data_IF_326752326432
#
_entry.id   IF_326752326432
#
_cell.length_a   1.000
_cell.length_b   1.000
_cell.length_c   1.000
_cell.angle_alpha   90.00
_cell.angle_beta   90.00
_cell.angle_gamma   90.00
#
_symmetry.space_group_name_H-M   'P 1'
#
loop_
_entity.id
_entity.type
_entity.pdbx_description
1 polymer ?
#
# COMPACT_ATOMS: atom_id res chain seq x y z
N UNK A 1 -9.63 -7.65 5.71
CA UNK A 1 -8.33 -7.28 5.08
C UNK A 1 -7.94 -8.43 4.47
N UNK A 2 -7.22 -8.31 3.26
CA UNK A 2 -6.46 -9.03 2.47
C UNK A 2 -4.64 -8.01 2.50
N UNK A 3 -3.53 -8.76 3.00
CA UNK A 3 -2.68 -8.10 1.90
C UNK A 3 -1.67 -9.00 1.13
N UNK A 4 -0.89 -7.97 0.05
CA UNK A 4 0.15 -8.62 -0.82
C UNK A 4 0.76 -7.53 -0.43
N UNK A 5 2.45 -8.20 -0.17
CA UNK A 5 3.33 -7.68 0.67
C UNK A 5 4.70 -8.04 -0.55
N UNK A 6 4.91 -7.69 -1.35
CA UNK A 6 5.68 -6.72 -2.35
C UNK A 6 7.33 -6.64 -2.19
N UNK A 7 8.28 -7.04 -1.77
CA UNK A 7 9.54 -6.24 -1.41
C UNK A 7 9.97 -6.06 -3.01
N UNK A 8 10.27 -4.87 -3.31
CA UNK A 8 10.46 -5.01 -4.95
C UNK A 8 11.58 -3.48 -4.81
N UNK A 9 12.26 -3.74 -5.95
CA UNK A 9 13.34 -2.72 -6.70
C UNK A 9 13.08 -1.39 -6.87
N UNK A 10 11.46 -1.62 -7.64
CA UNK A 10 10.85 -0.19 -7.78
C UNK A 10 9.52 -0.81 -7.88
N UNK A 11 8.71 0.57 -7.41
CA UNK A 11 6.99 0.47 -7.64
C UNK A 11 7.38 2.31 -8.63
N UNK A 12 6.26 1.99 -9.63
CA UNK A 12 5.74 3.00 -10.57
C UNK A 12 4.03 3.08 -10.95
N UNK A 13 3.94 4.13 -10.72
CA UNK A 13 1.98 3.98 -10.79
C UNK A 13 2.01 5.82 -11.69
N UNK A 14 1.29 5.86 -12.68
CA UNK A 14 0.35 6.76 -12.96
C UNK A 14 -1.02 7.63 -12.76
N UNK A 15 -1.55 7.88 -12.05
CA UNK A 15 -2.89 8.23 -11.88
C UNK A 15 -3.98 8.43 -13.30
N UNK A 16 -4.75 7.39 -13.60
CA UNK A 16 -5.36 7.55 -15.03
C UNK A 16 -7.08 8.71 -14.67
N UNK A 17 -7.52 8.01 -14.15
CA UNK A 17 -9.49 8.47 -13.68
C UNK A 17 -9.46 8.24 -12.41
N UNK A 18 -10.96 8.49 -11.68
CA UNK A 18 -11.38 8.09 -10.60
C UNK A 18 -12.31 7.24 -11.26
N UNK A 19 -11.79 6.10 -9.98
CA UNK A 19 -12.58 4.69 -10.40
C UNK A 19 -13.97 5.10 -10.07
N UNK A 20 -14.34 5.60 -8.65
CA UNK A 20 -15.48 6.10 -8.11
C UNK A 20 -15.42 7.49 -8.01
N UNK A 21 -17.03 7.95 -7.93
CA UNK A 21 -17.38 9.61 -7.70
C UNK A 21 -16.74 9.68 -6.38
N UNK A 22 -16.53 9.50 -5.58
CA UNK A 22 -16.47 9.88 -4.21
C UNK A 22 -14.80 9.51 -4.19
N UNK A 23 -14.06 9.09 -4.98
CA UNK A 23 -12.49 9.35 -4.75
C UNK A 23 -12.14 10.50 -4.26
N UNK A 24 -10.71 10.82 -3.65
CA UNK A 24 -10.04 11.97 -3.44
C UNK A 24 -9.88 12.73 -4.85
N UNK A 25 -9.57 14.34 -4.81
CA UNK A 25 -8.67 14.59 -6.00
C UNK A 25 -7.60 14.55 -6.17
N UNK A 26 -6.67 14.44 -6.83
CA UNK A 26 -5.47 14.25 -7.41
C UNK A 26 -4.92 15.41 -7.12
N UNK A 27 -3.92 15.33 -6.58
CA UNK A 27 -2.92 16.60 -6.38
C UNK A 27 -2.33 16.59 -7.29
N UNK A 28 -1.62 15.04 -8.34
CA UNK A 28 -1.04 15.62 -9.22
C UNK A 28 -1.24 14.12 -10.45
N UNK A 29 -1.60 14.58 -12.09
CA UNK A 29 -1.32 13.01 -12.83
C UNK A 29 0.01 12.49 -12.96
N UNK A 30 0.99 13.15 -12.81
CA UNK A 30 2.35 12.96 -12.97
C UNK A 30 2.28 11.67 -12.45
N UNK A 31 3.05 10.59 -13.37
CA UNK A 31 3.71 9.28 -12.93
C UNK A 31 4.31 9.49 -11.97
N UNK A 32 4.44 8.48 -10.56
CA UNK A 32 5.69 8.72 -9.48
C UNK A 32 6.18 7.07 -9.80
N UNK A 33 7.75 7.47 -9.20
CA UNK A 33 8.43 6.03 -8.84
C UNK A 33 9.26 6.08 -7.94
N UNK A 34 8.71 5.07 -7.11
CA UNK A 34 9.95 4.71 -5.62
C UNK A 34 10.65 4.05 -6.13
N UNK A 35 11.83 3.83 -5.63
CA UNK A 35 12.94 2.70 -5.44
C UNK A 35 12.60 1.98 -4.01
N UNK A 36 13.67 1.10 -4.22
CA UNK A 36 13.99 0.22 -3.05
C UNK A 36 13.11 -0.24 -1.55
N UNK A 37 11.68 -0.35 -1.73
CA UNK A 37 10.78 -0.85 -1.18
C UNK A 37 10.07 -1.64 -1.08
N UNK A 38 8.61 -2.16 0.14
CA UNK A 38 8.13 -3.13 -0.04
C UNK A 38 6.99 -2.44 -0.28
N UNK A 39 6.21 -2.84 -1.39
CA UNK A 39 4.84 -2.56 -2.10
C UNK A 39 3.32 -2.94 -1.35
N UNK A 40 2.80 -2.53 -0.51
CA UNK A 40 1.78 -3.11 0.38
C UNK A 40 0.22 -2.89 -0.50
N UNK A 41 -0.23 -3.90 -0.90
CA UNK A 41 -1.24 -3.83 -1.70
C UNK A 41 -2.84 -4.16 -0.43
N UNK A 42 -3.12 -3.31 -0.03
CA UNK A 42 -4.17 -3.78 0.95
C UNK A 42 -5.73 -3.73 0.09
N UNK A 43 -6.63 -4.65 0.45
CA UNK A 43 -8.10 -4.85 0.09
C UNK A 43 -8.71 -4.67 1.75
N UNK A 44 -9.34 -3.78 1.55
CA UNK A 44 -10.47 -3.44 3.01
C UNK A 44 -11.66 -4.05 2.35
N UNK A 45 -12.38 -5.54 3.81
CA UNK A 45 -13.72 -6.38 4.23
C UNK A 45 -14.29 -5.44 4.97
N UNK A 46 -15.51 -6.00 4.91
CA UNK A 46 -16.83 -5.41 5.18
C UNK A 46 -16.39 -5.76 6.62
N UNK A 47 -16.16 -6.58 6.97
CA UNK A 47 -15.85 -6.86 8.52
C UNK A 47 -14.73 -6.12 9.58
N UNK A 48 -13.88 -5.38 8.75
CA UNK A 48 -12.95 -4.73 8.53
C UNK A 48 -13.34 -3.64 9.82
N UNK A 49 -12.56 -3.76 11.18
CA UNK A 49 -12.11 -2.87 12.18
C UNK A 49 -11.00 -1.89 12.50
N UNK A 50 -11.20 -1.46 13.19
CA UNK A 50 -9.65 -0.74 13.94
C UNK A 50 -8.25 -1.89 14.38
N UNK A 51 -8.89 -3.12 14.79
CA UNK A 51 -8.27 -4.03 15.50
C UNK A 51 -7.69 -5.01 14.05
N UNK A 52 -8.55 -5.08 13.20
CA UNK A 52 -7.97 -6.04 12.38
C UNK A 52 -6.85 -4.96 11.40
N UNK A 53 -7.15 -3.70 11.39
CA UNK A 53 -5.91 -2.54 11.02
C UNK A 53 -4.82 -2.44 11.72
N UNK A 54 -4.81 -2.95 13.16
CA UNK A 54 -3.58 -2.74 14.12
C UNK A 54 -2.95 -4.01 14.01
N UNK A 55 -3.95 -5.20 13.84
CA UNK A 55 -2.90 -6.59 13.65
C UNK A 55 -2.21 -5.91 12.35
N UNK A 56 -2.80 -5.62 10.99
CA UNK A 56 -2.24 -5.51 9.67
C UNK A 56 -0.99 -4.37 9.76
N UNK A 57 -0.90 -3.73 10.42
CA UNK A 57 0.43 -2.92 10.84
C UNK A 57 1.27 -3.79 11.86
N UNK A 58 0.95 -4.43 12.54
CA UNK A 58 2.25 -5.46 13.26
C UNK A 58 2.42 -6.30 12.21
N UNK A 59 1.99 -7.39 10.93
CA UNK A 59 2.34 -8.26 10.11
C UNK A 59 3.45 -7.26 9.54
N UNK A 60 2.98 -5.97 8.56
CA UNK A 60 4.05 -5.29 7.89
C UNK A 60 4.69 -4.83 8.53
N UNK A 61 5.07 -4.62 9.69
CA UNK A 61 6.17 -4.17 10.01
C UNK A 61 6.94 -4.91 10.42
N UNK A 62 6.46 -6.33 10.45
CA UNK A 62 7.69 -8.06 10.97
C UNK A 62 8.21 -8.42 9.73
N UNK A 63 7.06 -8.03 8.64
CA UNK A 63 7.65 -7.95 7.20
C UNK A 63 8.78 -7.55 6.78
N UNK A 64 8.53 -6.29 6.94
CA UNK A 64 9.35 -5.12 6.73
C UNK A 64 11.26 -5.62 7.37
N UNK A 65 11.19 -5.89 8.42
CA UNK A 65 12.15 -6.27 9.52
C UNK A 65 12.68 -7.82 8.70
N UNK A 66 11.88 -8.52 8.49
CA UNK A 66 12.52 -10.05 7.96
C UNK A 66 13.27 -9.56 6.38
N UNK A 67 12.56 -8.92 5.54
CA UNK A 67 13.47 -8.52 4.70
C UNK A 67 14.28 -7.28 4.75
N UNK A 68 14.55 -6.91 5.80
CA UNK A 68 15.42 -5.67 5.90
C UNK A 68 15.40 -4.68 5.09
N UNK A 69 14.13 -3.92 4.89
CA UNK A 69 13.39 -2.89 4.23
C UNK A 69 13.03 -2.20 5.50
N UNK A 70 13.66 -0.47 4.71
CA UNK A 70 13.38 0.82 5.44
C UNK A 70 12.10 1.50 5.47
N UNK A 71 11.88 0.79 3.93
CA UNK A 71 10.77 1.65 3.34
C UNK A 71 9.47 0.92 2.91
N UNK A 72 7.76 1.25 2.89
CA UNK A 72 7.26 1.03 2.30
C UNK A 72 6.54 2.01 1.55
#
# INVERSE_FOLDING_TARGET
MRLLLLHSDFIEYEPIDKEIKTAEDLQSKSKVRLEDLVVAYVAVENEDDQSVASSAVKEITKYLRTVKSDRL
#
